data_IF_375630161241
#
_entry.id   IF_375630161241
#
_cell.length_a   1.000
_cell.length_b   1.000
_cell.length_c   1.000
_cell.angle_alpha   90.00
_cell.angle_beta   90.00
_cell.angle_gamma   90.00
#
_symmetry.space_group_name_H-M   'P 1'
#
loop_
_entity.id
_entity.type
_entity.pdbx_description
1 polymer ?
#
# COMPACT_ATOMS: atom_id res chain seq x y z
N UNK A 1 0.10 -7.17 -15.13
CA UNK A 1 1.75 -7.17 -15.16
C UNK A 1 2.32 -8.72 -15.58
N UNK A 2 3.20 -9.12 -16.76
CA UNK A 2 3.14 -10.49 -17.09
C UNK A 2 4.17 -10.86 -16.01
N UNK A 3 3.85 -11.70 -15.45
CA UNK A 3 4.87 -12.62 -13.97
C UNK A 3 6.15 -12.15 -14.47
N UNK A 4 6.69 -12.64 -16.02
CA UNK A 4 7.90 -12.68 -16.46
C UNK A 4 8.48 -11.53 -16.45
N UNK A 5 7.80 -10.14 -16.81
CA UNK A 5 8.37 -9.01 -16.79
C UNK A 5 8.60 -8.08 -15.26
N UNK A 6 8.25 -8.64 -14.19
CA UNK A 6 8.39 -8.40 -13.00
C UNK A 6 9.70 -8.53 -12.12
N UNK A 7 9.82 -10.03 -12.89
CA UNK A 7 10.71 -10.68 -12.52
C UNK A 7 12.10 -10.41 -13.19
N UNK A 8 11.75 -10.02 -14.38
CA UNK A 8 13.09 -9.41 -15.00
C UNK A 8 13.22 -8.33 -14.37
N UNK A 9 12.51 -7.64 -13.86
CA UNK A 9 12.74 -6.10 -13.59
C UNK A 9 13.48 -6.34 -12.60
N UNK A 10 12.90 -7.11 -11.52
CA UNK A 10 13.62 -7.59 -10.17
C UNK A 10 14.67 -7.78 -10.22
N UNK A 11 15.48 -8.96 -11.09
CA UNK A 11 16.76 -9.52 -11.73
C UNK A 11 17.45 -8.12 -12.10
N UNK A 12 17.04 -7.49 -12.99
CA UNK A 12 17.82 -5.87 -13.29
C UNK A 12 18.33 -4.99 -12.65
N UNK A 13 17.18 -4.63 -11.09
CA UNK A 13 17.18 -3.83 -10.34
C UNK A 13 18.37 -4.51 -9.28
N UNK A 14 18.38 -5.77 -9.25
CA UNK A 14 19.31 -6.47 -8.48
C UNK A 14 21.03 -6.61 -9.01
N UNK A 15 20.84 -6.39 -10.63
CA UNK A 15 21.98 -6.17 -11.47
C UNK A 15 22.63 -5.10 -11.18
N UNK A 16 21.35 -4.06 -10.73
CA UNK A 16 22.38 -2.71 -10.80
C UNK A 16 22.93 -1.97 -9.87
N UNK A 17 21.93 -2.56 -8.42
CA UNK A 17 22.05 -2.12 -7.47
C UNK A 17 23.64 -2.96 -6.91
N UNK A 18 23.77 -4.24 -7.31
CA UNK A 18 24.93 -4.77 -7.02
C UNK A 18 26.21 -4.04 -7.77
N UNK A 19 26.03 -3.86 -9.02
CA UNK A 19 26.85 -3.28 -10.36
C UNK A 19 27.39 -1.51 -9.16
N UNK A 20 26.17 -0.87 -8.89
CA UNK A 20 26.95 0.16 -7.77
C UNK A 20 27.63 0.08 -7.02
N UNK A 21 27.48 -0.69 -6.43
CA UNK A 21 27.89 -1.03 -5.03
C UNK A 21 29.07 -1.37 -5.66
N UNK A 22 29.53 -2.48 -6.48
CA UNK A 22 30.90 -3.22 -6.76
C UNK A 22 31.65 -1.63 -7.36
N UNK A 23 30.82 -0.86 -7.95
CA UNK A 23 31.92 0.22 -8.09
C UNK A 23 32.23 1.24 -7.36
N UNK A 24 31.68 1.38 -6.27
CA UNK A 24 32.06 2.04 -5.28
C UNK A 24 33.36 1.56 -4.30
N UNK A 25 33.31 0.22 -3.96
CA UNK A 25 34.22 -0.53 -3.46
C UNK A 25 35.27 -0.67 -4.23
N UNK A 26 35.47 -1.00 -5.66
CA UNK A 26 36.28 -1.47 -6.65
C UNK A 26 37.14 0.52 -6.57
N UNK A 27 36.24 1.54 -6.56
CA UNK A 27 37.11 2.67 -6.18
C UNK A 27 37.85 2.76 -4.95
N UNK A 28 36.99 2.04 -3.96
CA UNK A 28 37.22 2.99 -2.24
C UNK A 28 38.49 1.62 -2.25
N UNK A 29 38.53 0.61 -2.54
CA UNK A 29 39.35 -0.23 -2.37
C UNK A 29 40.95 -0.71 -2.10
N UNK A 30 41.30 0.66 -2.99
CA UNK A 30 42.95 1.14 -3.33
C UNK A 30 42.89 1.90 -2.13
N UNK A 31 42.10 3.11 -1.63
CA UNK A 31 42.47 4.01 -0.47
C UNK A 31 42.86 3.56 0.37
N UNK A 32 41.47 2.34 0.85
CA UNK A 32 41.65 1.47 2.43
C UNK A 32 42.67 0.39 2.27
N UNK A 33 43.37 -0.52 1.19
CA UNK A 33 43.69 -1.35 1.29
C UNK A 33 44.96 -1.43 0.00
N UNK A 34 46.08 -1.42 0.39
CA UNK A 34 47.45 -1.43 -0.97
C UNK A 34 47.05 -2.44 -1.70
N UNK A 35 46.71 -3.63 -1.72
CA UNK A 35 46.20 -4.80 -2.54
C UNK A 35 45.37 -5.17 -1.91
N UNK A 36 43.71 -4.76 -2.66
CA UNK A 36 42.57 -5.55 -2.33
C UNK A 36 43.00 -6.87 -3.01
N UNK A 37 42.58 -7.69 -2.72
CA UNK A 37 42.01 -8.77 -3.79
C UNK A 37 41.02 -8.85 -4.15
N UNK A 38 40.67 -8.81 -5.36
CA UNK A 38 39.50 -8.57 -6.14
C UNK A 38 38.20 -9.63 -5.40
N UNK A 39 38.71 -10.52 -5.41
CA UNK A 39 37.65 -11.99 -4.60
C UNK A 39 36.81 -10.79 -3.51
N UNK A 40 37.71 -10.18 -2.70
CA UNK A 40 37.24 -10.17 -1.37
C UNK A 40 36.19 -8.64 -1.51
N UNK A 41 36.70 -8.16 -2.42
CA UNK A 41 36.21 -6.83 -3.21
C UNK A 41 34.42 -7.11 -3.52
N UNK A 42 34.30 -8.24 -4.62
CA UNK A 42 33.14 -8.63 -4.58
C UNK A 42 32.48 -9.40 -3.66
N UNK A 43 33.11 -10.26 -2.80
CA UNK A 43 32.21 -10.75 -1.61
C UNK A 43 31.67 -9.57 -0.81
N UNK A 44 32.77 -9.00 -0.42
CA UNK A 44 31.86 -7.48 0.52
C UNK A 44 30.84 -6.81 -0.46
N UNK A 45 30.76 -6.45 -1.63
CA UNK A 45 30.07 -5.86 -2.67
C UNK A 45 28.44 -6.99 -2.23
N UNK A 46 28.53 -8.29 -2.51
CA UNK A 46 28.00 -8.80 -2.25
C UNK A 46 26.78 -9.06 -1.14
N UNK A 47 27.63 -8.74 0.31
CA UNK A 47 27.12 -8.59 1.50
C UNK A 47 26.36 -7.69 1.45
N UNK A 48 26.78 -6.10 1.27
CA UNK A 48 26.65 -4.99 1.38
C UNK A 48 25.22 -4.73 0.45
N UNK A 49 25.23 -5.14 -0.87
CA UNK A 49 23.88 -5.39 -1.84
C UNK A 49 22.90 -6.37 -1.37
N UNK A 50 22.92 -7.34 -0.76
CA UNK A 50 22.15 -7.74 0.12
C UNK A 50 21.20 -7.36 1.54
N UNK A 51 22.22 -6.66 2.28
CA UNK A 51 21.32 -6.30 3.28
C UNK A 51 20.83 -4.55 2.52
N UNK A 52 21.26 -3.83 1.34
CA UNK A 52 20.74 -3.00 1.06
C UNK A 52 19.02 -3.39 0.62
N UNK A 53 19.12 -4.68 -0.56
CA UNK A 53 17.95 -5.25 -1.21
C UNK A 53 16.69 -5.52 0.53
N UNK A 54 17.12 -5.81 1.77
CA UNK A 54 16.83 -6.28 2.73
C UNK A 54 15.93 -4.78 3.32
N UNK A 55 17.01 -3.64 3.38
CA UNK A 55 16.59 -2.77 4.08
C UNK A 55 15.18 -1.99 2.86
N UNK A 56 15.77 -1.80 1.69
CA UNK A 56 14.53 -1.66 1.09
C UNK A 56 13.42 -2.37 1.48
N UNK A 57 13.23 -3.88 0.78
CA UNK A 57 12.11 -4.45 1.13
C UNK A 57 10.87 -4.27 2.52
N UNK A 58 11.67 -3.37 3.37
CA UNK A 58 11.23 -3.56 4.41
C UNK A 58 10.61 -2.28 4.74
N UNK A 59 11.19 -1.27 3.89
CA UNK A 59 10.85 -0.05 3.86
C UNK A 59 9.60 0.41 3.33
N UNK A 60 9.78 -0.31 1.70
CA UNK A 60 8.47 -0.23 1.00
C UNK A 60 7.24 -1.25 1.36
N UNK A 61 7.23 -2.40 1.91
CA UNK A 61 6.52 -3.26 3.14
C UNK A 61 5.71 -2.25 4.09
N UNK A 62 6.63 -1.38 4.55
CA UNK A 62 6.11 -0.45 5.49
C UNK A 62 5.21 0.61 4.79
N UNK A 63 5.44 1.22 3.87
CA UNK A 63 4.86 2.44 3.19
C UNK A 63 3.89 2.00 2.36
N UNK A 64 3.54 0.41 1.68
CA UNK A 64 2.42 -0.57 0.83
C UNK A 64 1.50 -0.48 2.20
N UNK A 65 2.09 -1.24 2.86
CA UNK A 65 1.17 -1.24 3.98
C UNK A 65 0.27 -0.43 4.99
N UNK A 66 1.16 0.97 5.15
CA UNK A 66 0.47 2.31 5.59
C UNK A 66 -0.48 2.53 4.69
N UNK A 67 -0.35 2.76 3.73
CA UNK A 67 -1.33 3.15 2.64
C UNK A 67 -2.17 2.53 2.04
N UNK A 68 -2.56 1.17 2.29
CA UNK A 68 -3.66 -0.05 2.35
C UNK A 68 -4.58 0.41 3.39
N UNK A 69 -3.75 0.57 4.51
CA UNK A 69 -4.56 0.78 6.14
C UNK A 69 -5.23 1.85 5.81
N UNK A 70 -4.57 3.24 5.33
CA UNK A 70 -5.50 4.57 5.20
C UNK A 70 -6.14 4.38 4.34
N UNK A 71 -6.59 3.62 3.16
CA UNK A 71 -7.82 3.06 2.79
C UNK A 71 -8.40 2.48 3.04
N UNK A 72 -8.47 1.32 3.88
CA UNK A 72 -9.39 0.38 4.15
C UNK A 72 -9.84 1.52 5.16
N UNK A 73 -9.15 2.51 6.24
CA UNK A 73 -9.77 3.61 7.15
C UNK A 73 -10.73 4.40 6.11
N UNK A 74 -10.65 4.74 5.48
CA UNK A 74 -11.23 5.42 4.43
C UNK A 74 -12.65 5.24 3.73
N UNK A 75 -12.34 3.51 3.52
CA UNK A 75 -13.52 2.31 3.19
C UNK A 75 -14.59 2.46 4.04
N UNK A 76 -14.18 2.01 5.47
CA UNK A 76 -14.88 2.15 6.94
C UNK A 76 -15.72 3.24 6.85
N UNK A 77 -15.39 4.56 7.05
CA UNK A 77 -15.84 5.85 7.39
C UNK A 77 -16.95 6.20 6.13
N UNK A 78 -16.59 5.93 4.87
CA UNK A 78 -17.73 6.00 4.28
C UNK A 78 -19.22 4.99 4.31
N UNK A 79 -18.31 3.99 4.52
CA UNK A 79 -19.56 2.49 4.61
C UNK A 79 -20.34 3.05 5.86
N UNK A 80 -19.75 3.68 7.11
CA UNK A 80 -20.82 4.31 8.47
C UNK A 80 -21.33 5.39 7.90
N UNK A 81 -20.93 6.14 7.06
CA UNK A 81 -21.86 6.98 6.99
C UNK A 81 -22.68 7.05 5.55
N UNK A 82 -22.48 5.83 4.41
CA UNK A 82 -23.69 5.67 3.65
C UNK A 82 -25.16 4.68 4.52
N UNK A 83 -24.37 3.96 5.94
CA UNK A 83 -25.19 3.21 6.36
C UNK A 83 -25.83 3.94 7.40
N UNK A 84 -25.74 4.96 8.04
CA UNK A 84 -26.21 6.08 8.88
C UNK A 84 -27.79 6.64 7.42
N UNK A 85 -26.94 7.06 6.00
CA UNK A 85 -28.05 7.74 5.71
C UNK A 85 -28.93 6.83 5.14
N UNK A 86 -28.90 5.18 5.04
CA UNK A 86 -29.82 4.83 4.40
C UNK A 86 -30.78 4.27 5.97
N UNK A 87 -30.10 4.20 7.14
CA UNK A 87 -31.32 4.47 8.15
C UNK A 87 -31.84 5.54 8.56
N UNK A 88 -31.30 6.88 8.01
CA UNK A 88 -32.38 8.14 8.00
C UNK A 88 -33.39 7.69 6.84
N UNK A 89 -33.24 7.27 5.87
CA UNK A 89 -33.69 7.44 4.36
C UNK A 89 -35.09 6.60 4.84
N UNK A 90 -34.70 5.15 5.56
CA UNK A 90 -35.69 4.45 6.38
C UNK A 90 -36.64 4.92 7.41
N UNK A 91 -35.90 5.92 8.35
CA UNK A 91 -37.05 6.18 8.96
C UNK A 91 -37.85 7.18 8.56
N UNK A 92 -37.00 8.69 7.21
CA UNK A 92 -38.09 9.28 7.16
C UNK A 92 -39.16 8.44 5.80
N UNK A 93 -38.80 7.44 5.35
CA UNK A 93 -39.83 6.29 4.42
C UNK A 93 -41.07 6.30 5.08
N UNK A 94 -40.72 5.57 6.53
CA UNK A 94 -41.59 5.36 7.33
C UNK A 94 -42.53 5.84 8.32
N UNK A 95 -42.10 7.32 8.48
CA UNK A 95 -43.11 8.42 8.61
C UNK A 95 -43.76 9.03 7.74
N UNK A 96 -43.52 9.16 6.53
CA UNK A 96 -43.68 9.19 5.51
C UNK A 96 -45.35 8.58 4.97
N UNK A 97 -45.08 7.25 5.76
CA UNK A 97 -46.13 5.90 5.27
C UNK A 97 -47.38 6.44 6.70
N UNK A 98 -46.66 6.49 7.71
CA UNK A 98 -47.86 6.76 9.01
C UNK A 98 -48.60 7.58 8.55
N UNK A 99 -47.85 8.93 7.99
CA UNK A 99 -48.35 10.39 7.87
C UNK A 99 -49.35 10.44 7.35
N UNK A 100 -49.26 9.29 5.67
CA UNK A 100 -50.09 9.04 4.58
C UNK A 100 -51.50 8.13 5.26
N UNK A 101 -51.14 6.92 5.99
CA UNK A 101 -52.20 6.35 6.85
C UNK A 101 -53.37 7.32 7.73
N UNK A 102 -52.76 8.18 8.37
CA UNK A 102 -53.13 8.97 8.88
C UNK A 102 -54.02 10.27 8.48
N UNK A 103 -53.83 10.42 7.46
CA UNK A 103 -54.28 11.48 6.27
C UNK A 103 -55.45 10.83 6.15
N UNK A 104 -55.65 9.50 5.60
CA UNK A 104 -56.46 8.78 4.61
C UNK A 104 -57.63 8.66 5.58
N UNK A 105 -56.87 8.29 7.35
CA UNK A 105 -58.21 7.47 7.93
C UNK A 105 -58.77 9.19 8.81
N UNK A 106 -58.28 10.01 8.49
CA UNK A 106 -59.47 11.37 8.62
C UNK A 106 -60.10 11.80 7.75
N UNK A 107 -59.96 11.16 6.49
CA UNK A 107 -60.58 11.58 5.37
C UNK A 107 -62.07 10.91 5.53
N UNK A 108 -61.61 9.61 5.42
CA UNK A 108 -62.91 8.62 5.90
C UNK A 108 -63.62 8.94 7.46
N UNK A 109 -63.24 9.58 7.87
CA UNK A 109 -63.93 9.95 9.73
C UNK A 109 -64.80 11.36 9.43
N UNK A 110 -64.40 12.02 8.93
CA UNK A 110 -65.32 13.45 8.06
C UNK A 110 -65.98 13.30 7.14
N UNK A 111 -66.32 12.26 6.54
CA UNK A 111 -67.48 11.86 5.20
C UNK A 111 -68.31 10.60 6.13
#
# INVERSE_FOLDING_TARGET
MNINAKKLFELFLTLMIFYGVYSLFDRAAPILVTEPKTLWVVVLSLVVSGLLLLLYATMVSSGARKQLQHRVSELEDELETKEAELQNAFKVKRVVEEEAEASILKEESNG
#
